data_IF_025193482223
#
_entry.id   IF_025193482223
#
_cell.length_a   1.000
_cell.length_b   1.000
_cell.length_c   1.000
_cell.angle_alpha   90.00
_cell.angle_beta   90.00
_cell.angle_gamma   90.00
#
_symmetry.space_group_name_H-M   'P 1'
#
loop_
_entity.id
_entity.type
_entity.pdbx_description
1 polymer ?
#
# COMPACT_ATOMS: atom_id res chain seq x y z
N UNK A 1 38.24 -62.40 19.95
CA UNK A 1 36.91 -61.39 20.44
C UNK A 1 36.60 -60.06 19.22
N UNK A 2 35.18 -60.16 19.16
CA UNK A 2 34.84 -59.32 18.18
C UNK A 2 35.29 -58.05 18.38
N UNK A 3 35.31 -57.16 17.17
CA UNK A 3 35.41 -55.52 16.98
C UNK A 3 33.77 -55.67 15.98
N UNK A 4 32.86 -54.86 16.75
CA UNK A 4 31.99 -54.35 16.92
C UNK A 4 32.05 -53.49 15.71
N UNK A 5 31.27 -52.66 14.28
CA UNK A 5 31.28 -51.49 13.51
C UNK A 5 30.32 -50.80 14.13
N UNK A 6 30.12 -49.44 14.57
CA UNK A 6 29.33 -48.86 14.77
C UNK A 6 28.46 -48.42 13.82
N UNK A 7 27.20 -48.97 13.62
CA UNK A 7 26.63 -48.25 12.05
C UNK A 7 26.35 -46.94 12.43
N UNK A 8 26.69 -45.98 12.13
CA UNK A 8 26.47 -44.83 11.93
C UNK A 8 25.38 -44.65 10.60
N UNK A 9 24.10 -44.72 10.79
CA UNK A 9 22.82 -43.78 10.51
C UNK A 9 22.72 -42.53 10.30
N UNK A 10 23.71 -42.25 9.11
CA UNK A 10 23.08 -40.61 8.51
C UNK A 10 21.93 -40.57 8.02
N UNK A 11 20.93 -40.16 8.48
CA UNK A 11 19.59 -40.49 8.80
C UNK A 11 19.34 -38.20 7.93
N UNK A 12 19.66 -39.16 6.58
CA UNK A 12 19.14 -37.63 5.67
C UNK A 12 18.40 -37.01 5.48
N UNK A 13 17.69 -36.05 6.10
CA UNK A 13 16.31 -35.46 6.09
C UNK A 13 16.78 -34.43 4.37
N UNK A 14 15.26 -34.94 4.27
CA UNK A 14 15.24 -34.66 3.06
C UNK A 14 14.66 -33.21 3.06
N UNK A 15 15.16 -32.33 2.95
CA UNK A 15 14.38 -31.01 2.71
C UNK A 15 13.18 -31.19 1.80
N UNK A 16 12.27 -31.46 2.25
CA UNK A 16 11.11 -31.13 1.22
C UNK A 16 10.61 -29.80 1.21
N UNK A 17 11.72 -29.17 -0.38
CA UNK A 17 10.79 -27.73 -0.30
C UNK A 17 9.17 -28.10 -0.93
N UNK A 18 8.50 -27.66 0.14
CA UNK A 18 7.20 -27.84 -0.21
C UNK A 18 6.90 -26.37 -1.18
N UNK A 19 6.95 -26.50 -2.71
CA UNK A 19 6.94 -25.37 -3.50
C UNK A 19 5.80 -24.79 -2.90
N UNK A 20 4.84 -24.19 -2.24
CA UNK A 20 3.80 -23.37 -2.30
C UNK A 20 3.14 -22.79 -3.16
N UNK A 21 2.16 -23.35 -3.48
CA UNK A 21 1.63 -22.73 -5.17
C UNK A 21 0.85 -21.68 -4.60
N UNK A 22 1.38 -20.27 -5.18
CA UNK A 22 0.76 -19.03 -5.51
C UNK A 22 -0.60 -19.39 -6.18
N UNK A 23 -2.04 -18.39 -5.63
CA UNK A 23 -3.08 -18.51 -5.89
C UNK A 23 -3.31 -17.78 -7.30
N UNK A 24 -2.02 -16.59 -7.54
CA UNK A 24 -2.24 -15.68 -8.98
C UNK A 24 -1.17 -16.49 -9.46
N UNK A 25 -1.57 -16.28 -10.99
CA UNK A 25 -0.30 -16.31 -11.90
C UNK A 25 -0.02 -14.86 -11.86
N UNK A 26 1.08 -14.23 -11.92
CA UNK A 26 1.39 -12.73 -11.49
C UNK A 26 2.27 -12.87 -13.11
N UNK A 27 2.55 -11.43 -14.07
CA UNK A 27 3.09 -10.72 -14.60
C UNK A 27 2.82 -9.74 -14.56
N UNK A 28 4.21 -8.50 -15.11
CA UNK A 28 4.85 -7.33 -14.79
C UNK A 28 5.17 -7.01 -16.27
N UNK A 29 4.86 -6.60 -17.61
CA UNK A 29 5.33 -6.15 -18.59
C UNK A 29 5.79 -4.72 -18.68
N UNK A 30 6.99 -4.18 -18.94
CA UNK A 30 7.20 -3.18 -19.74
C UNK A 30 7.82 -2.70 -20.90
N UNK A 31 8.04 -1.87 -21.26
CA UNK A 31 8.42 -1.41 -22.26
C UNK A 31 7.96 0.05 -22.76
N UNK A 32 9.01 0.50 -23.78
CA UNK A 32 8.85 1.73 -24.17
C UNK A 32 8.24 2.18 -25.31
N UNK A 33 7.03 1.03 -25.87
CA UNK A 33 5.97 1.10 -26.58
C UNK A 33 4.90 0.54 -25.78
N UNK A 34 4.04 1.57 -25.80
CA UNK A 34 2.45 0.84 -25.05
C UNK A 34 1.47 0.14 -26.27
N UNK A 35 1.69 0.67 -27.23
CA UNK A 35 1.50 -0.48 -28.24
C UNK A 35 2.03 -2.19 -28.36
N UNK A 36 3.36 -1.99 -28.36
CA UNK A 36 4.10 -3.77 -28.13
C UNK A 36 3.29 -4.14 -26.96
N UNK A 37 3.13 -3.76 -26.09
CA UNK A 37 2.91 -4.10 -24.50
C UNK A 37 1.25 -4.52 -24.86
N UNK A 38 0.24 -3.66 -25.46
CA UNK A 38 -1.06 -3.62 -25.68
C UNK A 38 -1.20 -5.68 -26.72
N UNK A 39 -0.24 -5.75 -27.70
CA UNK A 39 0.17 -6.84 -28.32
C UNK A 39 0.49 -7.82 -27.46
N UNK A 40 1.29 -7.87 -26.62
CA UNK A 40 1.54 -8.70 -25.61
C UNK A 40 0.73 -9.30 -24.32
N UNK A 41 0.02 -8.15 -24.07
CA UNK A 41 -1.30 -8.52 -23.07
C UNK A 41 -2.27 -9.20 -23.95
N UNK A 42 -2.35 -8.87 -25.11
CA UNK A 42 -3.81 -9.73 -25.94
C UNK A 42 -3.38 -11.57 -25.90
N UNK A 43 -2.01 -11.55 -26.63
CA UNK A 43 -1.12 -12.95 -26.44
C UNK A 43 -1.19 -13.51 -24.93
N UNK A 44 -0.78 -12.92 -24.03
CA UNK A 44 -0.71 -13.53 -22.98
C UNK A 44 -2.43 -13.47 -22.37
N UNK A 45 -3.53 -12.96 -22.82
CA UNK A 45 -5.18 -13.29 -22.15
C UNK A 45 -5.71 -14.24 -22.92
N UNK A 46 -5.35 -14.18 -24.08
CA UNK A 46 -5.32 -15.12 -24.70
C UNK A 46 -5.34 -17.05 -24.44
N UNK A 47 -3.76 -17.28 -23.64
CA UNK A 47 -3.33 -17.86 -23.34
C UNK A 47 -3.64 -18.75 -21.94
N UNK A 48 -4.94 -18.26 -21.23
CA UNK A 48 -4.77 -18.44 -20.12
C UNK A 48 -5.80 -17.45 -19.68
N UNK A 49 -7.76 -18.06 -19.74
CA UNK A 49 -8.56 -17.55 -19.70
C UNK A 49 -8.61 -17.65 -17.83
N UNK A 50 -9.27 -16.93 -16.86
CA UNK A 50 -9.43 -17.24 -15.55
C UNK A 50 -10.93 -16.07 -15.18
N UNK A 51 -11.33 -16.73 -13.93
CA UNK A 51 -12.83 -15.59 -13.82
C UNK A 51 -12.36 -14.82 -13.10
N UNK A 52 -11.28 -14.34 -12.41
CA UNK A 52 -10.78 -12.87 -11.90
C UNK A 52 -9.17 -12.70 -12.34
N UNK A 53 -9.59 -11.40 -12.96
CA UNK A 53 -8.09 -11.04 -13.67
C UNK A 53 -8.17 -9.60 -13.13
N UNK A 54 -6.55 -9.73 -12.18
CA UNK A 54 -6.31 -8.11 -11.70
C UNK A 54 -5.39 -7.83 -12.74
N UNK A 55 -5.66 -6.26 -12.78
CA UNK A 55 -4.44 -5.44 -13.07
C UNK A 55 -4.23 -3.84 -12.70
N UNK A 56 -2.81 -3.40 -13.37
CA UNK A 56 -2.69 -2.37 -12.86
C UNK A 56 -1.84 -1.36 -14.22
N UNK A 57 -2.21 -0.69 -15.23
CA UNK A 57 -1.89 0.26 -16.13
C UNK A 57 -1.17 1.46 -15.63
N UNK A 58 0.47 1.59 -15.77
CA UNK A 58 0.86 3.21 -15.52
C UNK A 58 -0.31 4.16 -16.65
N UNK A 59 0.09 4.79 -15.21
CA UNK A 59 -0.76 6.34 -15.68
C UNK A 59 -0.47 7.12 -16.81
N UNK A 60 0.72 6.63 -17.24
CA UNK A 60 1.23 7.68 -18.51
C UNK A 60 1.01 7.11 -19.91
N UNK A 61 0.34 5.90 -19.96
CA UNK A 61 -0.41 5.13 -20.86
C UNK A 61 -1.41 6.23 -21.94
N UNK A 62 -1.19 6.34 -23.09
CA UNK A 62 -2.03 7.36 -24.04
C UNK A 62 -3.03 7.17 -23.29
N UNK A 63 -3.88 7.88 -23.84
CA UNK A 63 -5.19 7.88 -23.12
C UNK A 63 -6.44 7.53 -23.88
N UNK A 64 -6.28 7.42 -25.61
CA UNK A 64 -6.62 6.38 -26.33
C UNK A 64 -6.71 4.88 -26.21
N UNK A 65 -5.12 4.52 -25.79
CA UNK A 65 -4.94 3.13 -25.86
C UNK A 65 -5.51 2.47 -24.24
N UNK A 66 -6.01 3.11 -23.03
CA UNK A 66 -6.59 2.75 -21.59
C UNK A 66 -7.79 2.02 -22.32
N UNK A 67 -8.58 2.78 -23.14
CA UNK A 67 -9.97 1.48 -23.23
C UNK A 67 -9.91 0.49 -24.10
N UNK A 68 -8.45 0.37 -25.05
CA UNK A 68 -8.17 -0.66 -25.72
C UNK A 68 -7.58 -1.94 -24.56
N UNK A 69 -6.86 -1.72 -24.32
CA UNK A 69 -6.11 -2.28 -22.98
C UNK A 69 -7.66 -3.32 -21.58
N UNK A 70 -8.41 -1.76 -21.69
CA UNK A 70 -9.58 -2.64 -21.06
C UNK A 70 -10.02 -3.33 -21.72
N UNK A 71 -10.55 -3.34 -22.90
CA UNK A 71 -11.51 -4.69 -23.89
C UNK A 71 -10.81 -5.69 -23.95
N UNK A 72 -9.24 -5.68 -24.13
CA UNK A 72 -8.60 -6.68 -24.42
C UNK A 72 -8.67 -7.55 -22.61
N UNK A 73 -8.31 -6.88 -21.61
CA UNK A 73 -8.37 -7.86 -20.63
C UNK A 73 -9.62 -8.48 -20.17
N UNK A 74 -10.96 -7.57 -20.74
CA UNK A 74 -12.10 -8.16 -20.42
C UNK A 74 -12.62 -9.13 -21.42
N UNK A 75 -12.33 -9.34 -22.98
CA UNK A 75 -12.38 -10.27 -23.55
C UNK A 75 -11.53 -11.95 -23.08
N UNK A 76 -10.63 -11.90 -21.84
CA UNK A 76 -10.83 -13.28 -21.46
C UNK A 76 -11.65 -14.35 -21.28
N UNK A 77 -12.74 -13.85 -20.64
CA UNK A 77 -13.81 -14.77 -20.36
C UNK A 77 -15.49 -13.97 -20.24
N UNK A 78 -15.97 -14.49 -20.82
CA UNK A 78 -17.74 -14.42 -20.66
C UNK A 78 -18.44 -14.45 -19.93
N UNK A 79 -17.39 -15.08 -18.13
CA UNK A 79 -17.88 -14.94 -17.29
C UNK A 79 -17.00 -14.35 -16.38
N UNK A 80 -15.86 -13.88 -16.63
CA UNK A 80 -14.46 -13.33 -15.69
C UNK A 80 -14.91 -11.81 -15.83
N UNK A 81 -14.48 -11.28 -14.35
CA UNK A 81 -14.97 -10.38 -13.59
C UNK A 81 -12.93 -9.60 -13.97
N UNK A 82 -13.04 -8.52 -14.97
CA UNK A 82 -11.61 -7.73 -15.18
C UNK A 82 -11.34 -6.73 -13.67
N UNK A 83 -10.39 -6.16 -12.88
CA UNK A 83 -10.85 -5.45 -11.87
C UNK A 83 -9.27 -4.82 -11.76
N UNK A 84 -9.16 -3.36 -11.54
CA UNK A 84 -7.87 -2.64 -11.42
C UNK A 84 -8.05 -1.45 -11.06
N UNK A 85 -6.68 -0.44 -11.93
CA UNK A 85 -6.75 0.67 -11.97
C UNK A 85 -5.68 1.13 -12.66
N UNK A 86 -5.55 2.33 -12.60
CA UNK A 86 -4.34 3.22 -12.97
C UNK A 86 -3.50 3.57 -11.98
N UNK A 87 -2.27 3.13 -12.36
CA UNK A 87 -1.09 3.04 -10.93
C UNK A 87 0.09 3.81 -11.32
N UNK A 88 0.84 4.05 -10.72
CA UNK A 88 2.10 5.15 -10.70
C UNK A 88 3.40 4.55 -11.72
N UNK A 89 4.17 5.21 -12.53
CA UNK A 89 5.37 4.92 -13.33
C UNK A 89 6.01 4.19 -12.04
N UNK A 90 6.53 2.88 -12.68
CA UNK A 90 7.63 2.12 -11.69
C UNK A 90 8.72 2.92 -11.96
N UNK A 91 9.61 2.85 -11.21
CA UNK A 91 11.31 3.38 -11.22
C UNK A 91 11.68 2.75 -11.95
N UNK A 92 12.79 3.15 -13.00
CA UNK A 92 13.47 2.68 -14.26
C UNK A 92 15.01 2.52 -13.10
N UNK A 93 15.92 1.43 -13.18
CA UNK A 93 17.20 1.38 -12.56
C UNK A 93 18.10 1.73 -13.28
N UNK A 94 18.31 2.61 -14.38
CA UNK A 94 19.04 2.98 -15.53
C UNK A 94 19.50 3.60 -14.90
N UNK A 95 21.08 3.94 -14.92
CA UNK A 95 21.88 4.58 -14.71
C UNK A 95 22.24 6.26 -15.34
N UNK A 96 21.93 7.49 -14.75
CA UNK A 96 22.17 8.68 -14.80
C UNK A 96 23.03 9.13 -16.62
N UNK A 97 23.33 8.11 -17.05
CA UNK A 97 24.24 8.21 -18.69
C UNK A 97 23.53 8.00 -19.63
N UNK A 98 22.26 7.07 -19.28
CA UNK A 98 21.49 7.00 -20.71
C UNK A 98 20.35 7.74 -20.77
N UNK A 99 20.22 8.57 -21.28
CA UNK A 99 18.87 9.46 -21.33
C UNK A 99 17.36 8.83 -21.72
N UNK A 100 17.00 9.00 -20.70
CA UNK A 100 15.42 9.31 -21.28
C UNK A 100 14.13 8.56 -21.94
N UNK A 101 14.17 7.13 -22.12
CA UNK A 101 13.05 6.72 -22.81
C UNK A 101 12.01 6.22 -21.36
N UNK A 102 11.54 7.01 -21.43
CA UNK A 102 9.79 6.81 -21.01
C UNK A 102 9.64 5.33 -20.97
N UNK A 103 8.91 5.05 -19.90
CA UNK A 103 8.74 3.20 -19.83
C UNK A 103 7.33 3.30 -19.24
N UNK A 104 6.80 2.47 -19.96
CA UNK A 104 4.74 1.93 -19.92
C UNK A 104 5.35 0.42 -19.17
N UNK A 105 4.10 0.80 -18.21
CA UNK A 105 4.07 -1.10 -18.08
C UNK A 105 2.86 -1.28 -17.58
N UNK A 106 2.25 -2.51 -17.21
CA UNK A 106 1.05 -3.01 -17.06
C UNK A 106 1.63 -4.44 -15.73
N UNK A 107 0.96 -4.64 -15.07
CA UNK A 107 1.32 -5.62 -14.09
C UNK A 107 -0.24 -6.20 -14.21
N UNK A 108 -0.67 -7.34 -14.10
CA UNK A 108 -1.44 -8.90 -14.81
C UNK A 108 -1.55 -9.67 -13.27
N UNK A 109 -2.31 -9.94 -12.87
CA UNK A 109 -2.51 -10.75 -12.09
C UNK A 109 -3.86 -11.82 -12.44
N UNK A 110 -3.93 -13.20 -12.62
CA UNK A 110 -4.68 -14.19 -13.09
C UNK A 110 -5.17 -15.40 -11.89
N UNK A 111 -6.43 -15.31 -11.20
CA UNK A 111 -6.73 -16.17 -9.72
C UNK A 111 -6.42 -17.26 -10.62
N UNK A 112 -6.14 -18.45 -9.81
CA UNK A 112 -5.97 -19.93 -10.22
C UNK A 112 -6.08 -20.59 -8.78
N UNK A 113 -7.81 -21.10 -8.91
CA UNK A 113 -7.82 -22.10 -7.73
C UNK A 113 -7.37 -23.46 -7.43
N UNK A 114 -6.47 -23.54 -6.33
CA UNK A 114 -5.52 -24.37 -6.27
C UNK A 114 -6.41 -25.70 -5.60
N UNK A 115 -7.57 -25.75 -5.35
CA UNK A 115 -8.49 -26.21 -4.72
C UNK A 115 -10.15 -25.99 -5.15
N UNK A 116 -10.68 -27.21 -5.45
CA UNK A 116 -12.18 -27.15 -5.75
C UNK A 116 -13.20 -26.36 -4.34
N UNK A 117 -12.50 -26.21 -3.40
CA UNK A 117 -13.38 -25.61 -2.28
C UNK A 117 -12.84 -24.21 -2.39
N UNK A 118 -11.84 -23.59 -3.66
CA UNK A 118 -11.70 -22.64 -3.29
C UNK A 118 -12.27 -21.62 -4.65
N UNK A 119 -12.57 -19.92 -3.75
CA UNK A 119 -13.10 -19.18 -5.14
C UNK A 119 -13.19 -17.76 -4.69
N UNK A 120 -12.87 -16.95 -5.96
CA UNK A 120 -12.90 -15.57 -6.16
C UNK A 120 -14.42 -14.66 -5.72
N UNK A 121 -14.49 -13.80 -5.32
CA UNK A 121 -15.59 -12.96 -5.30
C UNK A 121 -15.13 -11.60 -5.58
N UNK A 122 -15.04 -11.09 -6.71
CA UNK A 122 -15.01 -9.49 -7.55
C UNK A 122 -15.99 -8.40 -6.54
N UNK A 123 -15.51 -7.51 -5.60
CA UNK A 123 -16.25 -6.68 -5.35
C UNK A 123 -16.20 -5.03 -5.82
N UNK A 124 -17.52 -4.30 -4.88
CA UNK A 124 -17.37 -2.95 -5.20
C UNK A 124 -18.27 -2.29 -4.38
N UNK A 125 -16.84 -1.58 -3.44
CA UNK A 125 -17.28 -0.76 -2.38
C UNK A 125 -17.95 1.12 -2.62
N UNK A 126 -19.24 0.90 -2.58
CA UNK A 126 -19.12 2.32 -2.31
C UNK A 126 -19.01 3.39 -0.82
N UNK A 127 -18.48 2.46 -0.28
CA UNK A 127 -18.23 3.25 1.03
C UNK A 127 -17.32 5.03 0.92
N UNK A 128 -17.52 5.59 1.75
CA UNK A 128 -16.76 7.04 1.12
C UNK A 128 -17.02 7.75 2.18
N UNK A 129 -15.94 8.24 2.99
CA UNK A 129 -15.20 9.26 4.15
C UNK A 129 -15.80 10.27 3.79
N UNK A 130 -15.53 10.87 4.83
CA UNK A 130 -15.79 12.85 4.59
C UNK A 130 -14.77 13.03 3.77
N UNK A 131 -15.44 14.35 3.11
CA UNK A 131 -14.64 15.37 2.08
C UNK A 131 -13.69 16.16 2.12
N UNK A 132 -12.23 16.07 2.00
CA UNK A 132 -11.17 17.00 1.97
C UNK A 132 -11.68 18.14 2.43
N UNK A 133 -11.23 18.78 4.08
CA UNK A 133 -11.48 20.23 4.34
C UNK A 133 -10.94 21.03 3.12
N UNK A 134 -11.56 21.85 2.51
CA UNK A 134 -11.49 22.76 1.50
C UNK A 134 -11.41 24.28 2.02
N UNK A 135 -10.54 24.79 2.49
CA UNK A 135 -10.83 26.27 3.07
C UNK A 135 -10.62 27.60 1.74
N UNK A 136 -11.99 27.62 0.90
CA UNK A 136 -11.90 28.73 0.28
C UNK A 136 -13.46 28.56 -0.26
N UNK A 137 -13.04 28.90 -1.92
CA UNK A 137 -14.29 28.79 -2.93
C UNK A 137 -14.31 28.01 -3.84
N UNK A 138 -14.84 26.64 -3.07
CA UNK A 138 -14.77 25.16 -3.84
C UNK A 138 -16.14 25.54 -5.01
N UNK A 139 -15.95 25.13 -6.32
CA UNK A 139 -16.86 25.33 -7.74
C UNK A 139 -17.03 23.63 -7.21
N UNK A 140 -18.69 23.33 -6.59
CA UNK A 140 -19.16 22.59 -6.29
C UNK A 140 -19.57 22.32 -7.66
N UNK A 141 -19.01 20.71 -8.18
CA UNK A 141 -20.20 20.21 -9.32
C UNK A 141 -21.58 19.71 -8.77
N UNK A 142 -22.49 19.61 -9.55
CA UNK A 142 -23.83 19.72 -9.62
C UNK A 142 -24.51 18.38 -9.08
N UNK A 143 -23.61 17.54 -9.15
CA UNK A 143 -23.81 16.20 -8.56
C UNK A 143 -23.40 15.86 -7.17
N UNK A 144 -23.20 16.36 -6.59
CA UNK A 144 -23.08 16.11 -4.89
C UNK A 144 -23.29 17.11 -4.14
N UNK A 145 -24.81 17.82 -4.84
CA UNK A 145 -26.05 18.29 -3.63
C UNK A 145 -26.58 17.60 -2.47
N UNK A 146 -26.60 16.31 -3.24
CA UNK A 146 -27.29 15.15 -2.53
C UNK A 146 -26.38 14.56 -1.33
N UNK A 147 -25.61 14.29 -0.63
CA UNK A 147 -24.77 14.19 -0.41
C UNK A 147 -24.05 14.86 1.13
N UNK A 148 -24.65 16.03 1.32
CA UNK A 148 -24.40 17.02 2.83
C UNK A 148 -25.07 16.29 3.63
N UNK A 149 -25.21 15.11 4.15
CA UNK A 149 -25.79 14.78 6.04
C UNK A 149 -24.49 16.09 6.55
N UNK A 150 -24.73 16.99 7.15
CA UNK A 150 -24.28 17.42 8.57
C UNK A 150 -23.88 16.38 9.17
N UNK A 151 -22.36 16.48 9.55
CA UNK A 151 -21.48 15.56 9.96
C UNK A 151 -22.07 15.73 11.76
N UNK A 152 -22.25 14.69 12.02
CA UNK A 152 -23.14 14.38 13.72
C UNK A 152 -21.80 14.58 14.60
N UNK A 153 -20.88 14.21 14.03
CA UNK A 153 -19.66 14.47 15.16
C UNK A 153 -18.78 15.72 15.06
N UNK A 154 -19.02 16.64 14.13
CA UNK A 154 -18.65 18.17 14.00
C UNK A 154 -20.61 18.96 15.00
N UNK A 155 -21.32 18.18 15.25
CA UNK A 155 -22.33 18.89 15.86
C UNK A 155 -22.35 18.59 16.93
N UNK A 156 -21.98 17.27 17.33
CA UNK A 156 -21.54 17.27 18.78
C UNK A 156 -20.41 17.72 19.15
N UNK A 157 -19.40 17.90 18.47
CA UNK A 157 -18.55 18.64 18.98
C UNK A 157 -19.19 20.61 19.07
N UNK A 158 -19.96 20.91 18.21
CA UNK A 158 -20.57 22.17 18.37
C UNK A 158 -21.28 22.44 19.69
N UNK A 159 -22.13 20.93 20.27
CA UNK A 159 -23.05 21.34 20.71
C UNK A 159 -21.96 20.62 22.30
N UNK A 160 -20.48 20.84 22.63
CA UNK A 160 -19.95 20.61 23.73
C UNK A 160 -19.57 18.96 23.86
N UNK A 161 -19.78 17.89 22.83
CA UNK A 161 -19.05 16.85 23.60
C UNK A 161 -17.58 16.41 23.10
N UNK A 162 -17.42 15.59 23.38
CA UNK A 162 -15.56 15.46 22.93
C UNK A 162 -15.13 15.16 21.87
N UNK A 163 -14.18 16.00 21.54
CA UNK A 163 -13.42 16.16 20.56
C UNK A 163 -13.14 14.94 19.88
N UNK A 164 -13.67 14.08 18.65
CA UNK A 164 -13.11 12.91 18.30
C UNK A 164 -13.78 12.74 17.18
N UNK A 165 -12.54 12.25 16.62
CA UNK A 165 -12.32 11.45 14.92
C UNK A 165 -13.45 10.49 15.00
N UNK A 166 -14.75 10.48 14.88
CA UNK A 166 -15.47 8.94 14.72
C UNK A 166 -15.25 8.03 15.55
N UNK A 167 -15.41 9.13 17.41
CA UNK A 167 -15.61 8.11 18.26
C UNK A 167 -17.37 7.90 18.41
N UNK A 168 -17.97 6.71 17.48
CA UNK A 168 -19.18 5.95 17.76
C UNK A 168 -19.24 4.98 17.90
N UNK A 169 -20.24 5.08 19.28
CA UNK A 169 -20.25 3.51 20.00
C UNK A 169 -20.68 2.77 19.35
N UNK A 170 -19.89 0.91 20.06
CA UNK A 170 -20.02 0.20 19.81
C UNK A 170 -21.10 -0.52 18.64
N UNK A 171 -22.52 -0.11 19.39
CA UNK A 171 -23.48 -0.23 18.69
C UNK A 171 -24.04 0.16 17.31
N UNK A 172 -23.29 1.69 17.01
CA UNK A 172 -22.92 1.74 15.56
C UNK A 172 -22.07 0.93 14.28
N UNK A 173 -21.36 1.01 15.15
CA UNK A 173 -19.90 -0.09 14.68
C UNK A 173 -20.45 -1.03 13.34
N UNK A 174 -21.66 -2.06 13.81
CA UNK A 174 -22.00 -3.05 13.01
C UNK A 174 -22.95 -2.84 12.08
N UNK A 175 -23.54 -1.79 11.84
CA UNK A 175 -24.51 -1.66 10.46
C UNK A 175 -24.07 -1.15 9.47
N UNK A 176 -23.39 -0.02 9.60
CA UNK A 176 -22.82 1.00 8.51
C UNK A 176 -22.14 0.58 7.63
N UNK A 177 -20.99 -0.09 7.56
CA UNK A 177 -19.95 -0.76 6.51
C UNK A 177 -19.67 -1.54 6.50
N UNK A 178 -21.10 -2.19 5.40
CA UNK A 178 -20.39 -3.13 4.94
C UNK A 178 -20.12 -3.06 3.54
N UNK A 179 -19.36 -4.55 2.92
CA UNK A 179 -19.31 -4.18 0.93
C UNK A 179 -20.16 -5.28 1.15
N UNK A 180 -21.16 -4.67 0.26
CA UNK A 180 -22.25 -6.04 0.08
C UNK A 180 -22.35 -7.36 -0.98
N UNK A 181 -21.33 -7.72 -1.66
CA UNK A 181 -20.86 -8.95 -1.94
C UNK A 181 -20.09 -9.41 -1.72
N UNK A 182 -19.92 -8.99 0.01
CA UNK A 182 -18.79 -10.00 0.76
C UNK A 182 -20.17 -10.19 2.28
N UNK A 183 -21.52 -9.06 1.85
CA UNK A 183 -22.33 -9.84 3.23
C UNK A 183 -22.98 -11.23 3.21
N UNK A 184 -23.03 -11.79 4.22
CA UNK A 184 -22.78 -12.82 4.34
C UNK A 184 -22.24 -14.34 4.03
N UNK A 185 -20.93 -13.38 3.74
CA UNK A 185 -19.49 -14.67 3.80
C UNK A 185 -19.27 -15.17 5.24
N UNK A 186 -19.08 -15.98 5.48
CA UNK A 186 -18.30 -15.91 6.88
C UNK A 186 -16.75 -15.78 7.11
N UNK A 187 -16.40 -14.46 8.16
CA UNK A 187 -15.18 -13.74 7.81
C UNK A 187 -14.51 -14.57 7.88
N UNK A 188 -14.39 -15.74 8.42
CA UNK A 188 -13.14 -16.64 8.96
C UNK A 188 -12.78 -17.42 7.57
N UNK A 189 -13.72 -17.58 6.64
CA UNK A 189 -13.42 -17.74 5.45
C UNK A 189 -12.66 -17.43 4.05
N UNK A 190 -12.60 -16.08 4.55
CA UNK A 190 -11.95 -15.36 3.17
C UNK A 190 -10.60 -15.30 4.21
N UNK A 191 -9.47 -15.50 3.18
CA UNK A 191 -7.77 -15.48 3.67
C UNK A 191 -7.42 -14.91 2.78
N UNK A 192 -7.88 -13.70 1.54
CA UNK A 192 -6.73 -12.89 0.86
C UNK A 192 -7.69 -11.87 0.40
N UNK A 193 -7.63 -10.57 0.76
CA UNK A 193 -8.31 -9.31 0.22
C UNK A 193 -7.14 -8.60 -0.41
N UNK A 194 -7.45 -8.21 -2.32
CA UNK A 194 -6.64 -7.58 -2.92
C UNK A 194 -7.16 -6.69 -3.03
N UNK A 195 -7.01 -5.50 -2.86
CA UNK A 195 -7.46 -3.58 -2.91
C UNK A 195 -7.06 -2.88 -3.60
N UNK A 196 -8.16 -2.00 -4.52
CA UNK A 196 -7.57 -1.21 -5.06
C UNK A 196 -8.66 0.05 -4.50
N UNK A 197 -8.21 1.26 -4.21
CA UNK A 197 -9.24 2.07 -3.69
C UNK A 197 -8.79 3.79 -4.00
N UNK A 198 -9.92 4.65 -3.96
CA UNK A 198 -9.45 5.74 -4.45
C UNK A 198 -9.37 6.86 -2.89
N UNK A 199 -9.37 8.03 -2.96
CA UNK A 199 -9.60 9.12 -1.96
C UNK A 199 -10.05 8.45 -0.81
N UNK A 200 -10.55 9.00 0.64
CA UNK A 200 -11.89 8.74 1.66
C UNK A 200 -11.76 7.45 2.06
N UNK A 201 -10.89 6.74 1.94
CA UNK A 201 -10.48 5.54 2.45
C UNK A 201 -11.24 4.72 3.39
N UNK A 202 -11.39 5.76 4.46
CA UNK A 202 -11.67 5.61 5.92
C UNK A 202 -12.54 3.98 6.31
N UNK A 203 -14.25 4.80 5.67
CA UNK A 203 -14.67 4.12 6.16
C UNK A 203 -14.70 2.08 5.68
N UNK A 204 -14.04 2.34 4.19
CA UNK A 204 -13.47 1.09 3.78
C UNK A 204 -12.44 0.24 4.81
N UNK A 205 -11.85 0.55 4.99
CA UNK A 205 -10.95 0.43 5.88
C UNK A 205 -11.44 -0.32 7.23
N UNK A 206 -12.36 0.66 7.82
CA UNK A 206 -12.73 -0.24 9.12
C UNK A 206 -14.01 -1.17 8.48
N UNK A 207 -14.50 -1.55 7.19
CA UNK A 207 -15.60 -2.37 7.24
C UNK A 207 -13.98 -3.91 6.51
N UNK A 208 -13.14 -3.40 6.29
CA UNK A 208 -12.19 -4.57 5.94
C UNK A 208 -11.49 -5.03 7.10
N UNK A 209 -11.44 -4.34 8.58
CA UNK A 209 -11.32 -4.79 9.97
C UNK A 209 -12.42 -5.68 10.35
N UNK A 210 -13.49 -6.26 10.14
CA UNK A 210 -13.94 -7.32 9.77
C UNK A 210 -13.41 -8.88 9.89
N UNK A 211 -12.69 -8.47 8.79
CA UNK A 211 -11.98 -9.81 8.03
C UNK A 211 -10.63 -9.97 8.91
N UNK A 212 -10.94 -10.36 10.17
CA UNK A 212 -9.24 -10.29 10.59
C UNK A 212 -8.59 -11.75 10.56
N UNK A 213 -8.65 -12.62 10.34
CA UNK A 213 -8.39 -13.82 9.45
C UNK A 213 -7.69 -13.87 8.12
N UNK A 214 -8.11 -12.71 7.43
CA UNK A 214 -7.86 -12.23 5.57
C UNK A 214 -6.64 -11.34 5.54
N UNK A 215 -5.37 -11.99 5.06
CA UNK A 215 -4.24 -11.49 4.32
C UNK A 215 -4.77 -10.21 3.35
N UNK A 216 -4.74 -8.77 3.85
CA UNK A 216 -5.30 -7.71 3.13
C UNK A 216 -4.28 -7.03 2.74
N UNK A 217 -3.71 -6.70 0.88
CA UNK A 217 -2.64 -5.84 0.21
C UNK A 217 -3.50 -5.13 -0.80
N UNK A 218 -2.96 -4.18 -0.77
CA UNK A 218 -3.54 -2.90 -2.07
C UNK A 218 -2.59 -1.97 -2.40
N UNK A 219 -3.54 -0.96 -2.92
CA UNK A 219 -3.15 0.13 -3.10
C UNK A 219 -4.02 1.19 -3.15
N UNK A 220 -3.81 2.58 -2.74
CA UNK A 220 -4.88 3.96 -3.14
C UNK A 220 -4.12 3.95 -4.71
N UNK A 221 -5.03 3.86 -5.46
CA UNK A 221 -4.90 4.06 -7.14
C UNK A 221 -4.19 5.53 -7.22
N UNK A 222 -3.31 5.74 -8.35
CA UNK A 222 -3.00 6.93 -8.78
C UNK A 222 -3.64 7.78 -9.07
N UNK A 223 -3.58 9.21 -9.19
CA UNK A 223 -4.17 10.75 -9.13
C UNK A 223 -3.89 10.97 -10.85
N UNK A 224 -5.44 10.70 -11.47
CA UNK A 224 -5.62 10.84 -12.68
C UNK A 224 -6.35 11.79 -13.24
N UNK A 225 -6.63 13.05 -12.90
CA UNK A 225 -6.67 14.05 -13.40
C UNK A 225 -6.63 14.60 -14.89
N UNK A 226 -5.48 14.22 -15.10
CA UNK A 226 -5.03 14.68 -16.36
C UNK A 226 -4.89 13.57 -17.71
N UNK A 227 -4.82 12.47 -16.72
CA UNK A 227 -4.74 10.88 -17.51
C UNK A 227 -5.39 10.27 -17.75
N UNK A 228 -6.76 10.74 -17.84
CA UNK A 228 -8.17 10.24 -18.19
C UNK A 228 -9.49 11.57 -18.73
N UNK A 229 -10.08 11.40 -20.03
CA UNK A 229 -10.98 11.76 -20.75
C UNK A 229 -11.59 12.73 -20.06
N UNK A 230 -12.07 12.12 -18.87
CA UNK A 230 -13.35 12.79 -18.08
C UNK A 230 -12.98 13.60 -17.05
N UNK A 231 -11.43 13.40 -16.88
CA UNK A 231 -10.97 14.29 -16.08
C UNK A 231 -10.67 13.76 -13.89
N UNK A 232 -11.35 12.44 -14.16
CA UNK A 232 -11.69 11.99 -13.17
C UNK A 232 -10.33 11.99 -12.31
N UNK A 233 -10.43 12.02 -10.83
CA UNK A 233 -9.27 12.02 -9.67
C UNK A 233 -8.16 10.96 -9.45
N UNK A 234 -9.31 9.48 -9.79
CA UNK A 234 -8.74 8.46 -9.74
C UNK A 234 -9.36 8.06 -10.64
N UNK A 235 -8.92 5.82 -11.13
CA UNK A 235 -9.44 5.57 -11.90
C UNK A 235 -9.40 4.14 -11.62
N UNK A 236 -10.30 3.77 -11.05
CA UNK A 236 -10.69 2.64 -11.01
C UNK A 236 -11.44 1.79 -11.98
N UNK A 237 -11.19 0.21 -11.82
CA UNK A 237 -11.86 -0.75 -13.11
C UNK A 237 -12.75 -1.69 -12.39
N UNK A 238 -14.09 -1.95 -12.64
CA UNK A 238 -15.01 -3.12 -11.65
C UNK A 238 -15.32 -3.14 -13.94
N UNK A 239 -14.76 -4.71 -13.92
CA UNK A 239 -15.60 -5.26 -15.44
C UNK A 239 -15.59 -3.88 -15.93
N UNK A 240 -16.57 -3.63 -17.36
CA UNK A 240 -16.83 -2.73 -18.16
C UNK A 240 -17.04 -1.67 -17.47
N UNK A 241 -17.27 -1.10 -16.18
CA UNK A 241 -17.07 0.07 -15.57
C UNK A 241 -16.24 0.74 -14.95
N UNK A 242 -16.15 2.09 -15.25
CA UNK A 242 -14.80 2.82 -14.50
C UNK A 242 -15.48 3.43 -13.20
N UNK A 243 -14.57 3.62 -12.64
CA UNK A 243 -15.17 4.40 -11.42
C UNK A 243 -14.61 4.63 -10.10
N UNK A 244 -14.85 6.34 -10.04
CA UNK A 244 -13.48 7.60 -9.70
C UNK A 244 -13.48 7.31 -8.20
N UNK A 245 -14.53 6.79 -7.34
CA UNK A 245 -14.65 6.67 -5.88
C UNK A 245 -14.80 5.75 -5.35
N UNK A 246 -14.19 5.38 -3.97
CA UNK A 246 -14.76 4.01 -3.48
C UNK A 246 -13.86 2.76 -3.44
N UNK A 247 -13.67 1.69 -3.70
CA UNK A 247 -12.95 0.63 -3.58
C UNK A 247 -13.38 0.04 -4.61
N UNK A 248 -12.22 -1.19 -5.57
CA UNK A 248 -12.65 -2.02 -6.10
C UNK A 248 -11.86 -3.42 -5.25
N UNK A 249 -12.01 -4.86 -5.26
CA UNK A 249 -11.03 -5.69 -5.22
C UNK A 249 -11.63 -6.89 -5.21
N UNK A 250 -10.82 -7.97 -4.77
CA UNK A 250 -11.10 -9.47 -5.10
C UNK A 250 -10.98 -10.37 -3.55
N UNK A 251 -11.75 -10.95 -3.02
CA UNK A 251 -11.58 -12.02 -1.63
C UNK A 251 -11.55 -13.06 -2.48
N UNK A 252 -10.25 -13.63 -1.77
CA UNK A 252 -10.22 -15.34 -2.05
C UNK A 252 -10.49 -15.76 -1.01
N UNK A 253 -11.58 -17.14 -0.96
CA UNK A 253 -12.44 -17.56 0.56
C UNK A 253 -11.67 -19.17 0.14
N UNK A 254 -11.31 -19.80 0.95
CA UNK A 254 -11.12 -21.43 0.85
C UNK A 254 -11.78 -21.85 2.35
N UNK A 255 -13.15 -22.76 1.96
CA UNK A 255 -13.50 -23.41 3.34
C UNK A 255 -12.99 -24.74 3.98
N UNK A 256 -12.08 -24.93 3.12
CA UNK A 256 -11.10 -26.02 3.53
C UNK A 256 -9.66 -26.55 4.13
N UNK A 257 -9.28 -25.53 4.10
CA UNK A 257 -8.11 -25.11 5.27
C UNK A 257 -8.36 -24.45 6.78
N UNK A 258 -7.58 -25.08 7.77
CA UNK A 258 -7.35 -24.81 9.03
C UNK A 258 -6.24 -23.45 8.77
N UNK A 259 -6.92 -22.37 9.56
CA UNK A 259 -6.36 -21.01 9.46
C UNK A 259 -4.88 -20.98 9.64
N UNK A 260 -4.34 -21.18 8.58
CA UNK A 260 -2.68 -20.91 8.27
C UNK A 260 -2.82 -19.50 7.61
N UNK A 261 -2.48 -18.39 8.07
CA UNK A 261 -2.52 -17.31 6.78
C UNK A 261 -1.51 -17.41 6.24
N UNK A 262 -1.96 -16.46 5.14
CA UNK A 262 -0.36 -16.22 4.02
C UNK A 262 0.73 -15.22 4.73
N UNK A 263 1.96 -15.70 4.57
CA UNK A 263 2.80 -14.33 4.97
C UNK A 263 3.02 -13.36 4.63
N UNK A 264 2.10 -12.01 4.73
CA UNK A 264 2.84 -10.83 4.56
C UNK A 264 4.06 -10.10 4.54
N UNK A 265 4.70 -9.64 3.39
CA UNK A 265 5.70 -9.24 3.16
C UNK A 265 5.65 -7.85 2.90
N UNK A 266 6.92 -7.13 4.93
CA UNK A 266 6.39 -5.61 4.44
C UNK A 266 8.08 -5.27 4.65
N UNK A 267 8.27 -4.50 4.02
CA UNK A 267 9.37 -3.57 3.89
C UNK A 267 9.53 -1.93 3.66
N UNK A 268 9.99 -1.44 4.65
CA UNK A 268 10.02 0.57 4.46
C UNK A 268 10.95 1.14 3.66
N UNK A 269 11.08 0.09 2.67
CA UNK A 269 12.22 1.28 1.94
C UNK A 269 13.71 1.08 2.64
N UNK A 270 14.25 2.06 2.13
CA UNK A 270 15.58 2.14 2.92
C UNK A 270 15.80 3.15 4.39
N UNK A 271 14.41 2.75 4.96
CA UNK A 271 15.09 3.66 6.18
C UNK A 271 15.93 3.10 7.09
N UNK A 272 16.60 3.98 8.11
CA UNK A 272 17.31 3.59 8.65
C UNK A 272 17.17 4.37 10.44
N UNK A 273 17.59 3.68 11.18
CA UNK A 273 17.34 4.01 12.68
C UNK A 273 18.43 5.15 12.46
N UNK A 274 17.39 6.66 13.71
CA UNK A 274 18.48 7.52 14.09
C UNK A 274 18.31 7.38 15.48
N UNK A 275 19.80 6.84 15.91
CA UNK A 275 19.37 7.21 17.77
C UNK A 275 19.05 5.46 18.40
N UNK A 276 18.93 5.65 19.61
CA UNK A 276 17.95 4.52 20.23
C UNK A 276 16.71 4.50 20.29
N UNK A 277 16.24 3.45 21.07
CA UNK A 277 14.89 2.94 21.38
C UNK A 277 14.38 4.05 22.69
N UNK A 278 13.02 4.81 22.55
CA UNK A 278 12.55 5.49 23.52
C UNK A 278 11.36 4.92 24.33
N UNK A 279 11.15 4.93 25.69
CA UNK A 279 9.83 4.84 26.10
C UNK A 279 9.02 5.85 25.91
N UNK A 280 7.29 5.59 25.20
CA UNK A 280 6.39 6.59 25.57
C UNK A 280 6.19 6.52 26.65
N UNK A 281 6.41 8.05 27.58
CA UNK A 281 5.90 8.05 29.13
C UNK A 281 5.02 9.36 29.09
N UNK A 282 4.85 9.91 27.88
CA UNK A 282 3.22 10.54 28.16
C UNK A 282 2.78 10.52 26.32
N UNK A 283 1.62 10.97 26.33
CA UNK A 283 0.94 10.98 24.88
C UNK A 283 -0.50 11.53 24.72
N UNK A 284 -1.14 11.86 23.70
CA UNK A 284 -2.41 12.21 23.91
C UNK A 284 -2.67 11.83 22.26
N UNK A 285 -3.30 10.89 21.82
CA UNK A 285 -3.62 10.32 20.02
C UNK A 285 -2.29 10.34 19.61
N UNK A 286 -3.01 11.12 18.34
CA UNK A 286 -0.87 11.43 17.62
C UNK A 286 -0.08 11.97 17.93
N UNK A 287 -0.23 12.38 19.44
CA UNK A 287 1.21 13.89 19.50
C UNK A 287 1.63 12.80 21.00
N UNK A 288 2.81 13.16 20.75
CA UNK A 288 3.64 12.10 22.00
C UNK A 288 4.46 13.71 22.46
N UNK A 289 4.34 13.19 23.79
CA UNK A 289 4.68 14.62 24.68
C UNK A 289 5.99 14.46 25.58
N UNK A 290 6.19 13.49 26.07
CA UNK A 290 7.03 12.95 26.65
C UNK A 290 7.84 11.65 26.23
N UNK A 291 8.85 11.10 25.85
CA UNK A 291 9.71 9.88 25.32
C UNK A 291 10.87 10.24 26.55
N UNK A 292 11.40 8.85 27.52
CA UNK A 292 11.77 8.20 28.45
C UNK A 292 12.11 9.51 29.29
N UNK A 293 11.14 9.86 29.99
CA UNK A 293 10.66 11.00 30.83
C UNK A 293 11.37 12.75 30.50
N UNK A 294 11.60 12.60 28.69
CA UNK A 294 12.31 13.52 28.39
C UNK A 294 11.47 14.22 27.29
N UNK A 295 11.52 15.71 26.97
CA UNK A 295 10.89 16.13 25.89
C UNK A 295 11.51 15.74 24.71
N UNK A 296 10.11 14.96 23.64
CA UNK A 296 10.04 14.38 22.63
C UNK A 296 10.57 15.25 21.24
N UNK A 297 10.17 16.10 21.51
CA UNK A 297 10.80 17.07 20.30
C UNK A 297 12.06 17.28 20.09
N UNK A 298 12.68 17.44 21.36
CA UNK A 298 14.41 17.55 22.01
C UNK A 298 14.93 16.44 21.43
N UNK A 299 14.51 15.17 22.16
CA UNK A 299 15.31 14.14 21.62
C UNK A 299 15.35 13.54 20.63
N UNK A 300 14.05 13.92 19.25
CA UNK A 300 14.34 14.10 18.20
C UNK A 300 15.71 15.25 17.33
N UNK A 301 15.43 16.10 17.95
CA UNK A 301 16.22 17.36 17.54
C UNK A 301 17.62 16.87 17.90
N UNK A 302 17.79 16.41 19.02
CA UNK A 302 19.29 16.25 19.18
C UNK A 302 19.89 14.69 18.50
N UNK A 303 18.86 13.60 18.18
CA UNK A 303 19.02 12.83 17.24
C UNK A 303 19.85 13.02 15.84
N UNK A 304 19.34 14.18 15.06
CA UNK A 304 18.50 14.78 14.00
C UNK A 304 20.70 15.19 14.19
N UNK A 305 21.11 16.36 15.32
CA UNK A 305 21.87 17.23 15.52
C UNK A 305 23.12 15.89 15.52
N UNK A 306 22.88 14.93 15.57
CA UNK A 306 23.73 13.71 15.84
C UNK A 306 24.06 13.11 14.68
N UNK A 307 23.26 12.90 13.86
CA UNK A 307 23.34 12.31 12.69
C UNK A 307 24.41 13.25 11.31
N UNK A 308 23.43 14.61 11.50
CA UNK A 308 23.99 15.63 10.75
C UNK A 308 25.33 16.10 10.95
N UNK A 309 25.38 16.37 12.45
CA UNK A 309 26.46 17.20 12.91
C UNK A 309 25.85 18.48 13.40
N UNK A 310 26.31 19.12 14.67
CA UNK A 310 25.78 20.45 15.32
C UNK A 310 26.24 21.82 14.47
N UNK A 311 26.90 21.65 13.18
CA UNK A 311 27.35 22.84 12.22
C UNK A 311 26.52 22.87 11.01
N UNK A 312 25.35 22.69 10.98
CA UNK A 312 24.26 23.40 10.17
C UNK A 312 24.81 24.87 9.80
N UNK A 313 25.49 25.33 10.67
CA UNK A 313 25.49 26.88 10.50
C UNK A 313 27.20 26.97 9.36
N UNK A 314 28.05 25.67 9.57
CA UNK A 314 29.09 25.85 8.21
C UNK A 314 28.53 25.10 7.56
N UNK A 315 27.49 24.24 6.98
CA UNK A 315 27.08 24.17 5.70
C UNK A 315 26.87 25.02 4.69
N UNK A 316 27.12 25.28 3.48
CA UNK A 316 26.51 26.15 2.55
C UNK A 316 25.33 26.02 2.41
N UNK A 317 24.73 27.28 1.84
CA UNK A 317 23.16 27.29 2.54
C UNK A 317 22.27 26.30 1.31
N UNK A 318 22.80 25.70 0.24
CA UNK A 318 21.60 25.12 -0.12
C UNK A 318 21.89 23.59 0.90
N UNK A 319 22.64 23.09 1.47
CA UNK A 319 22.74 21.81 2.13
C UNK A 319 21.82 22.43 3.03
N UNK A 320 22.25 23.31 3.56
CA UNK A 320 21.51 23.82 4.78
C UNK A 320 20.12 23.52 4.67
N UNK A 321 19.22 24.01 3.47
CA UNK A 321 17.60 23.87 2.77
C UNK A 321 17.68 22.44 2.72
N UNK A 322 18.64 21.76 2.12
CA UNK A 322 18.33 19.96 1.39
C UNK A 322 18.01 19.40 3.23
N UNK A 323 18.82 19.79 4.08
CA UNK A 323 18.90 19.24 5.41
C UNK A 323 17.61 19.19 6.12
N UNK A 324 17.03 20.90 5.51
CA UNK A 324 15.59 21.11 6.86
C UNK A 324 14.47 20.61 5.91
N UNK A 325 15.00 20.22 4.83
CA UNK A 325 13.70 19.45 4.09
C UNK A 325 13.43 17.96 4.43
N UNK A 326 14.71 17.08 4.98
CA UNK A 326 14.50 15.86 4.86
C UNK A 326 13.27 15.44 6.38
N UNK A 327 12.81 14.44 5.65
CA UNK A 327 12.07 13.41 6.07
C UNK A 327 12.12 12.93 6.99
N UNK A 328 11.40 12.76 8.13
CA UNK A 328 11.56 11.51 9.58
C UNK A 328 10.89 10.94 9.92
N UNK A 329 10.60 9.65 10.35
CA UNK A 329 9.69 9.00 10.42
C UNK A 329 10.39 8.16 12.45
N UNK A 330 8.90 8.05 12.65
CA UNK A 330 8.79 7.55 13.79
C UNK A 330 8.14 5.92 13.66
N UNK A 331 9.17 4.56 14.30
CA UNK A 331 8.36 3.34 14.69
C UNK A 331 7.88 3.08 15.89
N UNK A 332 7.12 2.94 15.70
CA UNK A 332 6.26 2.21 17.50
C UNK A 332 6.64 1.21 17.55
N UNK A 333 6.99 0.20 18.41
CA UNK A 333 6.76 -0.77 19.21
C UNK A 333 6.33 -0.75 20.41
N UNK A 334 5.11 -2.11 20.81
CA UNK A 334 4.84 -2.48 21.80
C UNK A 334 5.69 -2.66 22.71
N UNK A 335 6.68 -3.54 22.84
CA UNK A 335 8.09 -3.73 23.52
C UNK A 335 9.57 -3.05 22.59
N UNK A 336 10.42 -2.57 24.06
CA UNK A 336 11.76 -2.21 23.36
C UNK A 336 12.29 -3.11 22.29
N UNK A 337 11.98 -2.69 21.09
CA UNK A 337 13.30 -3.44 19.82
C UNK A 337 14.34 -3.90 20.57
N UNK A 338 15.04 -5.17 19.84
CA UNK A 338 15.99 -5.31 19.70
C UNK A 338 16.99 -4.11 18.43
N UNK A 339 18.18 -4.45 18.39
CA UNK A 339 18.82 -4.29 17.35
C UNK A 339 19.89 -5.36 16.51
N UNK A 340 19.72 -5.37 15.38
CA UNK A 340 19.25 -4.41 14.39
C UNK A 340 17.88 -4.17 14.33
N UNK A 341 17.42 -3.30 13.74
CA UNK A 341 16.06 -3.21 14.12
C UNK A 341 15.37 -3.89 12.88
N UNK A 342 14.25 -4.76 12.96
CA UNK A 342 13.32 -5.54 12.28
C UNK A 342 11.99 -4.55 12.43
N UNK A 343 11.82 -3.62 11.19
CA UNK A 343 10.59 -2.98 11.12
C UNK A 343 9.47 -3.07 10.71
N UNK A 344 9.27 -5.16 10.00
CA UNK A 344 8.18 -5.63 9.99
C UNK A 344 7.86 -5.91 11.68
N UNK A 345 8.68 -5.73 12.67
CA UNK A 345 7.84 -6.01 13.71
C UNK A 345 6.93 -4.84 14.55
N UNK A 346 7.15 -3.08 13.89
CA UNK A 346 6.84 -2.14 14.38
C UNK A 346 5.24 -2.39 13.77
N UNK A 347 4.73 -1.88 15.38
CA UNK A 347 3.42 -1.94 15.28
C UNK A 347 2.32 -0.37 14.18
N UNK A 348 3.45 0.38 14.09
CA UNK A 348 3.08 1.06 13.24
C UNK A 348 4.52 1.76 12.89
N UNK A 349 4.80 2.57 11.67
CA UNK A 349 5.96 2.90 10.81
C UNK A 349 4.62 4.85 10.34
N UNK A 350 5.02 6.10 10.39
CA UNK A 350 4.48 7.56 10.05
C UNK A 350 5.40 8.01 9.91
N UNK A 351 5.54 9.32 8.87
CA UNK A 351 5.76 10.78 9.25
C UNK A 351 6.09 11.02 10.41
N UNK A 352 7.00 11.99 10.96
CA UNK A 352 6.80 13.15 12.26
C UNK A 352 6.06 14.37 11.13
N UNK A 353 4.79 14.97 11.57
CA UNK A 353 4.63 16.21 11.06
C UNK A 353 5.03 16.94 11.50
N UNK A 354 4.90 17.57 12.94
CA UNK A 354 5.65 18.85 13.34
C UNK A 354 6.18 18.29 14.78
N UNK A 355 7.41 19.14 15.08
CA UNK A 355 7.84 18.49 16.88
C UNK A 355 7.96 20.55 16.86
N UNK A 356 7.23 20.86 18.26
CA UNK A 356 8.09 22.17 18.74
C UNK A 356 8.88 21.56 19.97
N UNK A 357 10.26 22.06 19.88
CA UNK A 357 11.30 21.86 21.19
C UNK A 357 10.95 22.49 22.36
N UNK A 358 10.19 23.65 22.10
CA UNK A 358 10.17 24.68 23.23
C UNK A 358 8.97 24.27 23.89
N UNK A 359 7.85 23.84 23.46
CA UNK A 359 6.44 22.79 23.97
C UNK A 359 6.45 21.41 24.17
N UNK A 360 7.29 21.15 23.74
CA UNK A 360 8.32 19.87 23.94
C UNK A 360 6.85 18.41 23.28
N UNK A 361 5.76 18.80 22.40
CA UNK A 361 5.34 17.65 21.78
C UNK A 361 5.52 17.70 20.48
N UNK A 362 5.50 16.62 19.79
CA UNK A 362 5.66 15.60 18.69
C UNK A 362 4.80 15.37 17.68
N UNK A 363 4.20 15.19 16.94
CA UNK A 363 3.13 14.69 16.08
C UNK A 363 3.62 13.87 14.58
N UNK A 364 2.83 12.73 14.94
CA UNK A 364 3.13 11.34 14.34
C UNK A 364 1.94 11.56 13.59
N UNK A 365 2.39 11.38 12.11
CA UNK A 365 1.09 11.02 10.77
C UNK A 365 0.47 9.69 10.92
N UNK A 366 -0.28 9.62 11.83
CA UNK A 366 -1.26 8.43 12.28
C UNK A 366 -2.74 8.75 13.02
N UNK A 367 -3.31 8.05 12.78
CA UNK A 367 -5.03 7.80 13.16
C UNK A 367 -4.53 6.93 14.57
N UNK A 368 -4.03 6.34 14.93
CA UNK A 368 -3.99 5.29 16.14
C UNK A 368 -3.18 5.91 17.07
N UNK A 369 -3.31 5.61 18.34
CA UNK A 369 -2.83 6.17 19.09
C UNK A 369 -1.99 5.66 19.78
N UNK A 370 -0.64 6.80 20.18
CA UNK A 370 0.58 6.35 20.69
C UNK A 370 0.31 5.99 21.96
N UNK A 371 0.68 4.48 22.35
CA UNK A 371 0.31 4.10 23.22
C UNK A 371 1.39 4.29 24.55
N UNK A 372 0.93 5.12 25.52
CA UNK A 372 2.16 4.94 26.98
C UNK A 372 2.04 3.69 27.11
N UNK A 373 4.08 3.62 27.61
CA UNK A 373 4.80 2.21 27.70
C UNK A 373 4.69 1.53 26.03
N UNK A 374 4.79 1.96 25.29
CA UNK A 374 5.31 1.61 23.75
C UNK A 374 6.43 2.37 23.92
N UNK A 375 7.74 1.58 22.89
CA UNK A 375 8.80 2.18 22.00
C UNK A 375 8.86 3.49 21.05
N UNK A 376 8.89 4.20 21.02
CA UNK A 376 9.63 5.06 19.53
C UNK A 376 10.88 4.70 19.19
N UNK A 377 11.44 4.44 18.12
CA UNK A 377 12.21 4.39 17.37
C UNK A 377 12.78 5.89 15.91
N UNK A 378 12.86 6.57 16.21
CA UNK A 378 13.45 7.55 14.77
C UNK A 378 14.00 7.44 13.88
N UNK A 379 13.23 7.54 12.75
CA UNK A 379 14.26 6.69 11.36
C UNK A 379 14.08 7.89 10.32
N UNK A 380 15.19 7.81 9.39
CA UNK A 380 15.06 8.37 8.18
C UNK A 380 15.65 7.67 7.11
N UNK A 381 15.01 8.53 6.09
CA UNK A 381 15.59 7.71 4.68
C UNK A 381 16.84 8.27 4.43
N UNK A 382 17.86 7.38 4.20
CA UNK A 382 19.06 7.89 3.79
C UNK A 382 19.12 8.36 2.52
N UNK A 383 19.95 9.35 1.82
CA UNK A 383 20.21 9.40 0.28
C UNK A 383 20.72 8.72 -0.55
N UNK A 384 20.43 7.21 -0.15
CA UNK A 384 20.73 5.90 -1.18
C UNK A 384 19.50 5.81 -2.12
N UNK A 385 19.12 5.92 -4.00
CA UNK A 385 17.87 5.54 -3.97
C UNK A 385 17.31 4.41 -3.36
N UNK A 386 16.18 5.33 -2.46
CA UNK A 386 15.35 3.68 -1.83
C UNK A 386 14.64 3.25 -3.45
N UNK A 387 14.09 3.88 -3.72
CA UNK A 387 13.28 3.00 -5.39
C UNK A 387 14.01 2.05 -6.06
N UNK A 388 15.49 2.05 -5.89
CA UNK A 388 16.07 0.66 -7.14
C UNK A 388 15.90 -0.48 -6.18
N UNK A 389 16.23 -0.51 -4.74
CA UNK A 389 16.05 -1.46 -3.34
C UNK A 389 15.32 -2.20 -3.91
N UNK A 390 13.93 -1.64 -4.31
CA UNK A 390 12.44 -1.81 -3.82
C UNK A 390 11.34 -2.79 -4.54
N UNK A 391 12.38 -4.13 -5.10
CA UNK A 391 11.61 -5.19 -6.68
C UNK A 391 11.40 -5.99 -5.33
N UNK A 392 10.14 -7.18 -5.69
CA UNK A 392 10.06 -8.20 -4.73
C UNK A 392 11.04 -9.26 -5.71
N UNK A 393 11.81 -10.09 -4.13
CA UNK A 393 12.71 -10.75 -4.18
C UNK A 393 12.30 -12.34 -4.75
N UNK A 394 10.69 -12.62 -4.92
CA UNK A 394 10.16 -14.09 -4.74
C UNK A 394 9.13 -13.95 -6.64
N UNK A 395 9.28 -14.53 -7.49
CA UNK A 395 8.46 -14.96 -8.42
C UNK A 395 6.84 -14.83 -7.80
N UNK A 396 5.94 -14.65 -8.40
CA UNK A 396 4.57 -15.08 -8.48
C UNK A 396 3.91 -14.56 -7.29
N UNK A 397 4.62 -13.28 -6.94
CA UNK A 397 3.98 -12.59 -5.93
C UNK A 397 3.09 -11.46 -6.21
N UNK A 398 1.72 -11.14 -5.06
CA UNK A 398 1.23 -9.49 -5.41
C UNK A 398 2.03 -8.79 -4.89
N UNK A 399 2.87 -7.42 -5.08
CA UNK A 399 3.04 -6.56 -4.99
C UNK A 399 3.05 -5.27 -5.48
N UNK A 400 3.01 -4.29 -4.07
CA UNK A 400 2.30 -3.01 -4.55
C UNK A 400 3.70 -2.07 -3.56
N UNK A 401 3.81 -1.05 -4.66
CA UNK A 401 4.90 -0.02 -4.39
C UNK A 401 4.78 1.03 -4.17
N UNK A 402 4.77 1.63 -3.15
CA UNK A 402 5.10 3.33 -2.59
C UNK A 402 5.84 4.07 -3.31
N UNK A 403 5.46 5.20 -4.22
CA UNK A 403 6.80 5.82 -4.68
C UNK A 403 6.45 7.65 -4.70
N UNK A 404 7.30 8.51 -5.16
CA UNK A 404 6.79 9.46 -5.01
C UNK A 404 6.17 10.09 -6.60
N UNK A 405 5.11 11.20 -6.53
CA UNK A 405 4.14 11.11 -7.83
C UNK A 405 5.62 11.41 -8.95
N UNK A 406 5.30 10.99 -10.06
CA UNK A 406 6.07 11.39 -11.14
C UNK A 406 5.77 12.80 -12.08
N UNK A 407 6.83 13.55 -12.42
CA UNK A 407 6.74 14.64 -13.36
C UNK A 407 6.25 14.34 -14.94
N UNK A 408 6.11 13.19 -15.13
CA UNK A 408 5.68 12.48 -16.68
C UNK A 408 4.34 12.98 -16.83
N UNK A 409 4.26 14.30 -18.03
CA UNK A 409 3.08 14.69 -18.65
C UNK A 409 2.00 13.93 -19.23
N UNK A 410 1.04 13.78 -19.25
CA UNK A 410 0.04 12.63 -20.03
C UNK A 410 -0.17 12.83 -21.33
N UNK A 411 0.11 11.49 -21.65
CA UNK A 411 0.05 10.82 -23.13
C UNK A 411 -1.62 11.22 -23.67
N UNK A 412 -1.80 11.69 -24.84
CA UNK A 412 -3.32 11.74 -25.43
C UNK A 412 -3.24 10.81 -26.17
N UNK A 413 -2.59 10.71 -27.31
CA UNK A 413 -2.75 9.92 -28.40
C UNK A 413 -1.04 9.08 -28.72
N UNK A 414 -1.75 7.22 -28.77
CA UNK A 414 -0.55 6.60 -29.04
C UNK A 414 0.39 7.14 -30.08
N UNK A 415 0.27 7.97 -31.27
CA UNK A 415 1.34 8.67 -31.74
C UNK A 415 2.32 9.65 -30.94
N UNK A 416 2.30 9.90 -29.94
CA UNK A 416 3.46 10.76 -28.94
C UNK A 416 4.11 9.63 -28.92
N UNK A 417 4.08 8.33 -28.82
CA UNK A 417 4.79 7.49 -28.06
C UNK A 417 5.80 6.21 -29.40
N UNK A 418 6.71 5.70 -28.82
CA UNK A 418 7.23 5.07 -30.11
C UNK A 418 6.18 3.87 -29.97
N UNK A 419 6.49 3.55 -31.40
CA UNK A 419 5.52 2.60 -32.06
C UNK A 419 5.93 1.27 -31.97
N UNK A 420 7.30 0.73 -31.50
CA UNK A 420 7.85 -0.27 -31.37
C UNK A 420 8.58 -0.26 -30.06
N UNK A 421 8.53 -1.51 -29.83
CA UNK A 421 9.89 -1.60 -28.28
C UNK A 421 10.12 -2.73 -28.08
N UNK A 422 11.19 -3.44 -27.05
CA UNK A 422 10.98 -4.59 -27.16
C UNK A 422 9.91 -4.24 -25.27
N UNK A 423 9.28 -5.36 -25.08
CA UNK A 423 8.70 -6.12 -24.05
C UNK A 423 9.50 -6.93 -23.36
N UNK A 424 9.53 -5.98 -21.96
CA UNK A 424 10.43 -7.35 -21.17
C UNK A 424 9.19 -7.68 -20.13
N UNK A 425 9.57 -8.81 -19.44
CA UNK A 425 8.46 -9.62 -18.45
C UNK A 425 8.95 -10.25 -17.41
N UNK A 426 8.64 -9.96 -16.17
CA UNK A 426 8.92 -10.07 -15.03
C UNK A 426 7.54 -11.04 -14.54
N UNK A 427 7.85 -12.26 -13.57
CA UNK A 427 6.69 -13.06 -13.20
C UNK A 427 6.55 -12.76 -11.53
N UNK A 428 6.05 -11.70 -11.57
CA UNK A 428 5.66 -11.19 -10.36
C UNK A 428 4.48 -10.37 -10.94
N UNK A 429 3.28 -9.70 -9.99
CA UNK A 429 2.86 -8.58 -10.19
C UNK A 429 3.02 -7.26 -9.22
N UNK A 430 3.58 -5.88 -10.12
CA UNK A 430 3.68 -4.77 -9.14
C UNK A 430 3.49 -3.67 -9.84
N UNK A 431 2.52 -3.46 -8.44
CA UNK A 431 1.84 -1.61 -9.09
C UNK A 431 2.63 -0.90 -8.08
N UNK A 432 2.84 0.85 -8.49
CA UNK A 432 3.15 1.58 -7.76
C UNK A 432 2.11 2.47 -7.67
N UNK A 433 1.75 3.31 -6.43
CA UNK A 433 1.28 4.44 -6.41
C UNK A 433 1.85 5.40 -5.65
N UNK A 434 1.60 6.58 -5.47
CA UNK A 434 1.95 8.27 -4.73
C UNK A 434 1.12 7.75 -3.98
N UNK A 435 -0.28 7.47 -3.84
CA UNK A 435 -0.92 7.93 -2.37
C UNK A 435 -0.45 6.62 -1.47
N UNK A 436 -0.07 5.78 -1.75
CA UNK A 436 0.62 4.93 -0.76
C UNK A 436 -0.10 3.20 -0.93
N UNK A 437 0.17 2.52 -0.30
CA UNK A 437 0.14 0.99 -0.20
C UNK A 437 -1.03 0.68 1.24
N UNK A 438 -2.00 -0.37 0.84
CA UNK A 438 -2.79 -0.67 1.29
C UNK A 438 -2.30 -1.28 2.07
N UNK A 439 -2.20 -1.92 3.48
CA UNK A 439 -1.63 -3.30 4.37
C UNK A 439 -2.70 -3.02 5.74
N UNK A 440 -2.67 -4.99 5.79
CA UNK A 440 -3.11 -5.84 6.86
C UNK A 440 -2.44 -6.48 6.98
N UNK A 441 -1.29 -6.30 7.98
CA UNK A 441 -0.71 -7.27 8.36
C UNK A 441 -1.30 -8.04 9.15
N UNK A 442 -0.58 -10.05 9.42
CA UNK A 442 -1.17 -11.19 9.66
C UNK A 442 -1.17 -10.55 11.75
N UNK A 443 -1.39 -11.28 12.47
CA UNK A 443 -1.58 -11.19 13.87
C UNK A 443 -0.19 -10.66 14.52
N UNK A 444 0.61 -10.00 15.10
CA UNK A 444 1.40 -9.12 16.13
C UNK A 444 1.06 -9.41 17.17
N UNK A 445 1.37 -9.82 18.22
CA UNK A 445 1.55 -10.30 19.35
C UNK A 445 0.28 -10.37 19.78
N UNK A 446 -0.30 -11.66 19.18
CA UNK A 446 -1.65 -11.77 19.67
C UNK A 446 -3.11 -10.79 19.01
N UNK A 447 -3.05 -9.58 18.43
CA UNK A 447 -3.80 -8.58 18.22
C UNK A 447 -3.37 -8.28 16.72
N UNK A 448 -4.02 -8.16 16.08
CA UNK A 448 -3.83 -7.93 14.60
C UNK A 448 -4.00 -6.16 14.46
N UNK A 449 -3.54 -5.34 13.68
CA UNK A 449 -3.65 -4.04 13.84
C UNK A 449 -4.69 -3.67 12.43
N UNK A 450 -5.72 -2.56 12.28
CA UNK A 450 -6.36 -2.60 11.44
C UNK A 450 -5.65 -2.31 10.10
N UNK A 451 -6.42 -2.86 9.39
CA UNK A 451 -6.05 -1.94 7.69
C UNK A 451 -5.98 -1.05 7.63
N UNK A 452 -4.53 -0.24 7.31
CA UNK A 452 -4.13 0.95 6.74
C UNK A 452 -3.61 1.35 5.63
N UNK A 453 -3.54 2.77 4.94
CA UNK A 453 -2.46 3.30 4.17
C UNK A 453 -1.10 3.41 4.48
N UNK A 454 0.08 2.91 4.15
CA UNK A 454 1.62 3.44 4.34
C UNK A 454 1.71 4.25 2.67
N UNK A 455 1.71 5.23 3.10
CA UNK A 455 2.62 6.65 2.05
C UNK A 455 4.26 6.41 2.20
N UNK A 456 5.08 5.97 2.73
CA UNK A 456 6.38 5.79 2.97
C UNK A 456 6.91 5.93 1.44
N UNK A 457 7.82 6.62 0.97
CA UNK A 457 8.46 6.10 -0.44
C UNK A 457 9.38 5.04 -0.18
N UNK A 458 9.09 3.84 -1.40
CA UNK A 458 9.76 2.73 -1.26
C UNK A 458 9.33 1.88 -0.49
N UNK A 459 8.19 2.25 0.59
CA UNK A 459 7.12 0.60 1.32
C UNK A 459 7.13 -0.30 -0.14
N UNK A 460 7.08 -1.55 0.32
CA UNK A 460 7.04 -2.46 -0.22
C UNK A 460 5.69 -3.27 0.19
N UNK A 461 4.60 -3.70 0.08
CA UNK A 461 4.06 -5.04 0.34
C UNK A 461 3.69 -6.34 -0.64
N UNK A 462 3.46 -6.98 -0.10
CA UNK A 462 3.78 -8.49 -1.13
C UNK A 462 3.31 -9.94 -0.64
N UNK A 463 2.37 -10.24 -0.89
CA UNK A 463 1.57 -11.35 -0.78
C UNK A 463 2.25 -12.61 -1.20
N UNK A 464 2.93 -13.74 -0.59
CA UNK A 464 3.60 -14.55 -0.71
C UNK A 464 2.94 -16.20 -1.40
#
# INVERSE_FOLDING_TARGET
MQRLPLSSRASRLKATTFHRRTLWQCATYTSPSPASLLERVEQKIAEAPSDVTLFALSKNVPQQLVDDFRRVLSSSSSKGTTIGCLSEVLPTNSSPSSAEAETFSIAIAQHRPAHSSERTIAFRSTLLGRPNIALGREIKPEYQADHDQVDSGLEAFLKGGSWGFGEQTPEQKSSQHEIEELKGEDSSSIRELVVFTADRIQPFLAALSRFSSASTVGMVGSSTPFHTRDGSAYSLFYGDEKVATGAVGVAVLDSAASASMMPLKLQYGSLAPVGDAHEVTSSQGNIVLTLSGQNAARLLLNAVNDLFGTSAANLPAAQRTHEKEKEFYAAVYASKPDFPLDLSQARLVAKIMAGDPSRGAMSVETEEEVKKGSYVVFLHQPDVDATAAARPAEKRQLAFLSVPPSDVMPHFAASECPSKGEVSSEEYFLAASENGVVIAPGQIEGRRPPPRVCSIEGTVTALQ
#
